data_IF_218372405375
#
_entry.id   IF_218372405375
#
_cell.length_a   1.000
_cell.length_b   1.000
_cell.length_c   1.000
_cell.angle_alpha   90.00
_cell.angle_beta   90.00
_cell.angle_gamma   90.00
#
_symmetry.space_group_name_H-M   'P 1'
#
loop_
_entity.id
_entity.type
_entity.pdbx_description
1 polymer ?
#
# COMPACT_ATOMS: atom_id res chain seq x y z
N UNK A 1 -19.39 2.78 16.73
CA UNK A 1 -19.98 4.74 16.38
C UNK A 1 -18.75 4.71 15.03
N UNK A 2 -19.10 4.51 13.76
CA UNK A 2 -17.76 4.95 13.04
C UNK A 2 -17.50 6.21 12.80
N UNK A 3 -16.64 6.83 13.09
CA UNK A 3 -15.96 8.30 12.58
C UNK A 3 -15.90 8.30 11.40
N UNK A 4 -16.89 8.88 10.86
CA UNK A 4 -16.41 9.35 9.27
C UNK A 4 -14.93 9.95 9.33
N UNK A 5 -14.47 10.07 8.45
CA UNK A 5 -13.04 10.39 8.25
C UNK A 5 -13.70 11.72 7.61
N UNK A 6 -12.84 12.51 8.16
CA UNK A 6 -12.96 14.38 7.71
C UNK A 6 -13.04 14.61 6.31
N UNK A 7 -13.93 15.40 6.02
CA UNK A 7 -14.13 15.65 4.14
C UNK A 7 -12.97 16.24 4.25
N UNK A 8 -12.21 15.78 2.97
CA UNK A 8 -10.88 16.93 2.08
C UNK A 8 -10.97 18.45 2.33
N UNK A 9 -12.26 19.17 2.21
CA UNK A 9 -12.36 20.14 2.76
C UNK A 9 -11.64 20.42 4.43
N UNK A 10 -12.40 19.84 5.24
CA UNK A 10 -12.01 20.23 6.21
C UNK A 10 -10.69 19.79 6.47
N UNK A 11 -10.26 18.69 5.96
CA UNK A 11 -8.51 18.41 6.31
C UNK A 11 -7.47 19.92 5.16
N UNK A 12 -7.90 20.21 4.71
CA UNK A 12 -7.09 21.25 3.94
C UNK A 12 -7.11 22.63 4.54
N UNK A 13 -8.41 22.72 5.57
CA UNK A 13 -8.73 24.03 6.02
C UNK A 13 -7.69 24.11 7.33
N UNK A 14 -7.79 22.88 7.59
CA UNK A 14 -6.69 22.13 8.86
C UNK A 14 -5.18 22.39 7.94
N UNK A 15 -4.91 22.00 7.41
CA UNK A 15 -3.52 22.26 6.43
C UNK A 15 -3.14 23.99 6.35
N UNK A 16 -3.95 24.07 6.06
CA UNK A 16 -4.09 26.06 5.64
C UNK A 16 -3.67 26.80 7.32
N UNK A 17 -4.56 26.52 8.52
CA UNK A 17 -4.51 26.60 9.28
C UNK A 17 -3.14 26.61 10.39
N UNK A 18 -2.33 25.29 9.80
CA UNK A 18 -1.32 24.54 10.42
C UNK A 18 0.02 25.79 9.96
N UNK A 19 -0.61 26.29 8.39
CA UNK A 19 0.53 26.87 7.97
C UNK A 19 0.58 28.10 8.16
N UNK A 20 -0.28 28.38 8.81
CA UNK A 20 -0.37 30.15 9.42
C UNK A 20 0.43 30.29 11.06
N UNK A 21 0.10 29.51 11.56
CA UNK A 21 0.85 29.16 12.77
C UNK A 21 2.36 29.82 13.14
N UNK A 22 2.42 30.64 13.84
CA UNK A 22 3.92 31.32 14.72
C UNK A 22 4.84 30.01 14.24
N UNK A 23 6.12 30.21 13.94
CA UNK A 23 7.19 29.36 13.62
C UNK A 23 6.95 28.56 15.22
N UNK A 24 7.69 27.20 15.35
CA UNK A 24 7.58 26.76 16.42
C UNK A 24 8.74 27.03 17.16
N UNK A 25 8.48 27.36 18.33
CA UNK A 25 9.71 27.88 19.82
C UNK A 25 10.59 26.81 20.03
N UNK A 26 10.01 25.31 19.94
CA UNK A 26 11.28 24.50 20.40
C UNK A 26 11.49 22.95 19.07
N UNK A 27 12.50 23.02 18.86
CA UNK A 27 12.95 21.55 17.77
C UNK A 27 11.97 20.69 17.73
N UNK A 28 11.28 19.92 19.52
CA UNK A 28 10.57 19.29 19.37
C UNK A 28 9.37 19.61 18.55
N UNK A 29 8.43 20.59 18.75
CA UNK A 29 7.22 21.33 18.23
C UNK A 29 8.05 21.25 16.87
N UNK A 30 8.98 21.59 16.65
CA UNK A 30 8.80 21.35 14.84
C UNK A 30 8.52 19.98 14.14
N UNK A 31 9.52 19.57 14.55
CA UNK A 31 9.20 18.05 14.02
C UNK A 31 7.54 17.42 14.48
N UNK A 32 6.83 17.85 15.68
CA UNK A 32 5.49 17.32 15.86
C UNK A 32 4.26 18.11 14.62
N UNK A 33 5.26 19.50 14.49
CA UNK A 33 3.96 19.80 13.59
C UNK A 33 4.22 19.94 12.14
N UNK A 34 5.73 19.60 11.85
CA UNK A 34 5.93 18.62 10.52
C UNK A 34 5.03 17.29 10.48
N UNK A 35 4.99 16.51 11.32
CA UNK A 35 4.71 14.94 11.42
C UNK A 35 2.51 15.35 11.02
N UNK A 36 2.47 16.50 11.73
CA UNK A 36 1.22 16.56 11.34
C UNK A 36 0.83 17.38 10.29
N UNK A 37 1.93 18.21 9.38
CA UNK A 37 1.53 18.75 7.92
C UNK A 37 1.44 17.11 7.38
N UNK A 38 2.84 16.30 7.71
CA UNK A 38 2.76 14.99 6.75
C UNK A 38 1.50 14.48 7.07
N UNK A 39 0.89 14.03 7.56
CA UNK A 39 -0.09 13.07 7.91
C UNK A 39 -1.35 13.87 6.80
N UNK A 40 -1.47 14.88 6.82
CA UNK A 40 -2.42 15.87 6.20
C UNK A 40 -1.74 15.43 4.57
N UNK A 41 -0.99 15.40 4.02
CA UNK A 41 -0.66 15.57 2.63
C UNK A 41 -0.55 13.71 2.47
N UNK A 42 -0.68 13.30 3.36
CA UNK A 42 -0.43 11.60 2.92
C UNK A 42 -1.98 11.64 2.72
N UNK A 43 -2.78 12.15 3.22
CA UNK A 43 -4.48 11.98 3.31
C UNK A 43 -4.99 12.56 2.07
N UNK A 44 -4.55 13.55 1.30
CA UNK A 44 -4.81 14.34 0.03
C UNK A 44 -3.73 14.04 -0.96
N UNK A 45 -3.45 13.01 -1.00
CA UNK A 45 -2.28 12.07 -1.86
C UNK A 45 -0.95 13.06 -2.69
N UNK A 46 -0.73 14.45 -1.78
CA UNK A 46 0.13 15.30 -2.13
C UNK A 46 1.34 15.04 -1.85
N UNK A 47 2.25 14.15 -2.61
CA UNK A 47 3.29 13.25 -2.52
C UNK A 47 4.83 14.22 -2.28
N UNK A 48 4.57 15.39 -3.18
CA UNK A 48 5.58 16.18 -3.29
C UNK A 48 5.61 16.65 -1.55
N UNK A 49 4.60 16.96 -0.93
CA UNK A 49 4.88 18.02 0.19
C UNK A 49 5.03 16.93 1.22
N UNK A 50 4.43 15.63 1.52
CA UNK A 50 5.09 14.28 1.58
C UNK A 50 6.56 14.14 2.22
N UNK A 51 7.22 14.02 1.12
CA UNK A 51 8.59 14.71 1.20
C UNK A 51 9.10 16.15 1.70
N UNK A 52 8.73 16.86 1.14
CA UNK A 52 9.21 17.90 1.76
C UNK A 52 9.51 18.41 3.74
N UNK A 53 8.23 17.34 3.97
CA UNK A 53 7.94 17.33 5.92
C UNK A 53 8.56 16.12 6.15
N UNK A 54 8.74 14.89 5.65
CA UNK A 54 9.85 14.05 5.88
C UNK A 54 11.06 14.80 5.86
N UNK A 55 11.40 15.34 4.64
CA UNK A 55 13.05 15.81 5.02
C UNK A 55 13.35 16.97 5.76
N UNK A 56 12.37 17.63 6.40
CA UNK A 56 12.13 18.82 7.54
C UNK A 56 12.41 17.54 8.58
N UNK A 57 11.56 16.85 9.08
CA UNK A 57 11.50 15.79 10.06
C UNK A 57 13.72 15.82 10.21
N UNK A 58 13.93 14.82 8.79
CA UNK A 58 14.80 14.26 9.33
C UNK A 58 16.20 15.48 9.26
N UNK A 59 16.17 16.59 8.59
CA UNK A 59 16.90 17.37 8.69
C UNK A 59 17.24 18.28 10.14
N UNK A 60 16.02 18.19 10.91
CA UNK A 60 15.80 18.50 12.44
C UNK A 60 16.65 17.61 13.26
N UNK A 61 16.48 16.40 13.02
CA UNK A 61 16.83 15.08 13.51
C UNK A 61 18.68 15.44 13.42
N UNK A 62 19.14 15.28 12.19
CA UNK A 62 20.69 15.43 11.99
C UNK A 62 21.31 16.38 11.94
N UNK A 63 20.48 17.89 12.48
CA UNK A 63 20.71 19.02 13.32
C UNK A 63 20.91 18.92 14.60
N UNK A 64 20.37 17.72 15.23
CA UNK A 64 19.99 17.91 16.65
C UNK A 64 20.10 16.31 16.77
N UNK A 65 21.46 15.79 16.63
CA UNK A 65 21.17 13.84 16.87
C UNK A 65 20.66 13.78 18.62
N UNK A 66 21.00 14.89 19.74
CA UNK A 66 20.34 14.42 20.93
C UNK A 66 18.80 14.19 20.99
N UNK A 67 18.35 14.88 20.20
CA UNK A 67 16.79 14.54 20.04
C UNK A 67 16.26 13.62 20.06
N UNK A 68 17.47 12.36 19.43
CA UNK A 68 17.21 11.01 19.34
C UNK A 68 17.52 9.92 19.92
N UNK A 69 17.75 10.30 20.99
CA UNK A 69 17.96 9.80 23.22
C UNK A 69 16.94 9.40 23.14
N UNK A 70 15.81 9.60 23.09
CA UNK A 70 14.56 8.62 23.28
C UNK A 70 13.91 7.85 22.49
N UNK A 71 13.18 6.93 22.87
CA UNK A 71 12.66 5.87 21.98
C UNK A 71 10.95 6.55 21.07
N UNK A 72 10.53 7.53 21.69
CA UNK A 72 9.54 8.50 20.88
C UNK A 72 10.15 9.22 19.61
N UNK A 73 11.20 9.59 20.15
CA UNK A 73 12.27 10.68 18.93
C UNK A 73 12.88 9.24 17.66
N UNK A 74 13.21 8.52 18.59
CA UNK A 74 14.05 7.87 17.42
C UNK A 74 12.92 6.96 16.43
N UNK A 75 11.93 6.86 16.93
CA UNK A 75 10.56 5.68 16.29
C UNK A 75 10.43 6.62 15.36
N UNK A 76 9.83 8.48 15.55
CA UNK A 76 9.93 9.19 14.90
C UNK A 76 10.86 9.23 13.51
N UNK A 77 11.99 9.29 14.06
CA UNK A 77 12.99 9.62 12.91
C UNK A 77 12.70 8.62 11.97
N UNK A 78 13.20 7.54 12.54
CA UNK A 78 13.26 6.23 11.67
C UNK A 78 11.95 5.96 10.54
N UNK A 79 10.61 6.08 11.36
CA UNK A 79 9.44 6.08 10.23
C UNK A 79 9.53 7.72 9.42
N UNK A 80 10.01 8.39 9.63
CA UNK A 80 10.42 9.62 8.53
C UNK A 80 11.44 9.34 7.49
N UNK A 81 12.23 8.94 7.70
CA UNK A 81 13.04 8.06 6.91
C UNK A 81 12.24 7.23 5.97
N UNK A 82 11.43 6.37 6.85
CA UNK A 82 10.77 5.19 5.55
C UNK A 82 9.53 5.97 4.56
N UNK A 83 9.31 6.93 5.62
CA UNK A 83 7.99 7.59 4.75
C UNK A 83 8.93 8.48 3.57
N UNK A 84 10.03 9.01 4.08
CA UNK A 84 10.37 9.85 2.82
C UNK A 84 11.02 9.00 1.63
N UNK A 85 11.63 7.82 2.02
CA UNK A 85 11.97 6.58 1.03
C UNK A 85 10.43 6.32 0.06
N UNK A 86 9.67 5.83 0.78
CA UNK A 86 8.36 5.18 0.21
C UNK A 86 8.03 6.32 -1.02
N UNK A 87 7.54 7.84 -0.29
CA UNK A 87 6.83 9.02 -1.48
C UNK A 87 8.24 8.62 -2.67
N UNK A 88 9.53 9.05 -2.40
CA UNK A 88 10.65 9.20 -3.60
C UNK A 88 10.07 7.66 -4.60
N UNK A 89 9.78 6.27 -3.68
CA UNK A 89 9.53 5.48 -5.16
C UNK A 89 8.51 5.84 -5.52
N UNK A 90 7.15 6.22 -4.46
CA UNK A 90 6.00 6.82 -5.69
C UNK A 90 6.48 7.63 -7.01
N UNK A 91 7.26 8.51 -6.51
CA UNK A 91 7.82 9.68 -7.01
C UNK A 91 8.93 9.26 -8.48
N UNK A 92 9.21 8.19 -8.29
CA UNK A 92 10.47 7.18 -9.61
C UNK A 92 11.73 7.54 -8.86
N UNK A 93 11.67 8.45 -7.89
CA UNK A 93 12.97 8.75 -7.34
C UNK A 93 14.11 7.50 -6.73
N UNK A 94 14.10 6.75 -7.23
CA UNK A 94 14.53 5.26 -6.76
C UNK A 94 16.24 5.58 -5.90
N UNK A 95 16.90 5.78 -6.46
CA UNK A 95 18.04 6.30 -6.21
C UNK A 95 18.52 7.19 -4.70
N UNK A 96 17.38 8.24 -4.53
CA UNK A 96 17.41 9.07 -3.30
C UNK A 96 16.71 7.95 -2.33
N UNK A 97 15.75 7.10 -2.52
CA UNK A 97 15.27 6.28 -2.00
C UNK A 97 15.83 5.45 -1.17
N UNK A 98 16.79 4.86 -1.86
CA UNK A 98 17.78 4.14 -1.51
C UNK A 98 18.85 4.78 -0.63
N UNK A 99 19.14 5.91 -1.09
CA UNK A 99 20.32 6.52 -0.35
C UNK A 99 19.90 7.20 1.08
N UNK A 100 18.45 7.07 1.45
CA UNK A 100 18.16 7.79 2.51
C UNK A 100 17.64 6.16 3.22
N UNK A 101 17.23 5.01 2.68
CA UNK A 101 17.48 3.95 3.81
C UNK A 101 18.82 3.06 4.35
N UNK A 102 19.45 3.84 3.30
CA UNK A 102 21.26 3.71 4.10
C UNK A 102 21.54 4.37 5.67
N UNK A 103 20.57 5.49 5.71
CA UNK A 103 20.48 6.32 6.87
C UNK A 103 20.36 5.15 8.36
N UNK A 104 19.13 4.15 8.43
CA UNK A 104 19.15 3.00 9.13
C UNK A 104 19.49 2.24 9.44
N UNK A 105 21.21 1.58 8.37
CA UNK A 105 22.13 1.05 8.90
C UNK A 105 23.68 1.93 9.66
N UNK A 106 23.61 2.97 8.82
CA UNK A 106 24.60 4.06 9.56
C UNK A 106 24.12 5.49 9.12
N UNK A 107 24.19 6.21 10.09
CA UNK A 107 24.77 6.38 11.29
C UNK A 107 23.89 5.90 12.37
N UNK A 108 22.75 5.33 12.27
CA UNK A 108 21.74 5.19 13.10
C UNK A 108 21.57 3.93 14.16
N UNK A 109 22.34 3.22 13.19
CA UNK A 109 22.34 1.50 13.47
C UNK A 109 21.11 0.97 13.95
N UNK A 110 19.97 1.25 13.55
CA UNK A 110 18.38 0.77 13.61
C UNK A 110 18.82 -0.48 14.34
N UNK A 111 19.20 -1.66 13.47
CA UNK A 111 19.15 -2.66 13.45
C UNK A 111 19.89 -3.07 15.23
N UNK A 112 20.69 -2.64 15.66
CA UNK A 112 20.75 -2.98 17.02
C UNK A 112 20.25 -2.21 17.87
N UNK A 113 19.59 -1.22 17.49
CA UNK A 113 18.55 -0.28 18.45
C UNK A 113 17.10 -0.66 18.70
N UNK A 114 16.54 -1.06 17.68
CA UNK A 114 15.36 -1.52 17.08
C UNK A 114 15.23 -2.66 16.28
N UNK A 115 15.12 -4.07 16.90
CA UNK A 115 15.67 -4.55 15.46
C UNK A 115 14.40 -5.02 14.70
N UNK A 116 13.20 -5.18 15.63
CA UNK A 116 11.64 -4.98 14.62
C UNK A 116 11.58 -4.44 13.89
N UNK A 117 11.56 -2.72 14.19
CA UNK A 117 11.64 -1.66 13.90
C UNK A 117 12.50 -1.76 12.36
N UNK A 118 14.14 -2.11 12.43
CA UNK A 118 14.27 -2.06 11.11
C UNK A 118 13.32 -2.90 10.17
N UNK A 119 13.69 -4.36 10.06
CA UNK A 119 13.00 -5.66 9.94
C UNK A 119 12.00 -4.95 9.08
N UNK A 120 10.89 -4.64 10.02
CA UNK A 120 9.77 -3.51 9.39
C UNK A 120 10.02 -2.97 8.80
N UNK A 121 10.82 -2.21 8.60
CA UNK A 121 11.09 -1.10 7.74
C UNK A 121 11.87 -1.33 6.49
N UNK A 122 12.71 -1.88 6.58
CA UNK A 122 13.69 -2.51 5.18
C UNK A 122 13.03 -3.29 4.92
N UNK A 123 12.32 -4.45 5.35
CA UNK A 123 11.20 -5.66 4.45
C UNK A 123 10.09 -4.60 3.71
N UNK A 124 9.69 -3.53 4.44
CA UNK A 124 8.11 -3.12 3.27
C UNK A 124 8.85 -2.60 2.14
N UNK A 125 9.91 -1.56 2.37
CA UNK A 125 10.66 -0.94 1.18
C UNK A 125 10.93 -1.53 -0.04
N UNK A 126 12.12 -2.79 0.79
CA UNK A 126 12.70 -3.53 -0.56
C UNK A 126 11.42 -4.38 -1.30
N UNK A 127 10.46 -4.83 -0.83
CA UNK A 127 9.02 -5.04 -1.37
C UNK A 127 8.09 -4.19 -2.20
N UNK A 128 8.12 -2.45 -1.69
CA UNK A 128 7.87 -1.43 -2.49
C UNK A 128 9.05 -0.96 -3.31
N UNK A 129 9.69 -1.15 -3.34
CA UNK A 129 11.05 -0.86 -4.64
C UNK A 129 10.87 -2.28 -5.36
N UNK A 130 11.02 -3.43 -5.37
CA UNK A 130 11.18 -4.76 -6.13
C UNK A 130 9.22 -4.19 -7.17
N UNK A 131 8.46 -3.67 -6.61
CA UNK A 131 7.30 -3.68 -7.29
C UNK A 131 7.44 -2.42 -8.38
N UNK A 132 7.86 -1.31 -7.82
CA UNK A 132 7.60 -0.58 -8.20
C UNK A 132 8.93 -0.23 -9.67
N UNK A 133 10.29 -0.76 -9.47
CA UNK A 133 10.79 -0.84 -10.24
C UNK A 133 11.20 -2.45 -11.05
N UNK A 134 9.79 -2.89 -11.01
CA UNK A 134 9.52 -4.61 -11.61
C UNK A 134 11.14 -5.32 -11.41
N UNK A 135 11.78 -4.82 -10.46
CA UNK A 135 12.85 -5.55 -9.80
C UNK A 135 12.17 -6.89 -8.80
N UNK A 136 11.48 -7.78 -9.34
CA UNK A 136 10.24 -8.83 -8.38
C UNK A 136 11.81 -9.67 -7.80
N UNK A 137 12.91 -9.88 -8.39
CA UNK A 137 14.22 -10.48 -7.61
C UNK A 137 14.00 -9.74 -5.80
N UNK A 138 14.43 -8.34 -6.14
CA UNK A 138 14.00 -7.87 -4.60
C UNK A 138 13.24 -7.64 -4.18
N UNK A 139 11.97 -7.94 -4.66
CA UNK A 139 10.84 -8.32 -3.57
C UNK A 139 10.37 -9.62 -2.99
N UNK A 140 11.69 -11.05 -3.73
CA UNK A 140 11.54 -12.81 -3.39
C UNK A 140 12.44 -12.36 -2.48
N UNK A 141 13.51 -11.87 -2.40
CA UNK A 141 14.55 -11.83 -1.28
C UNK A 141 14.35 -10.58 0.04
N UNK A 142 13.39 -10.13 -0.45
CA UNK A 142 13.04 -9.45 0.81
C UNK A 142 12.29 -10.21 1.74
N UNK A 143 10.78 -10.74 1.43
CA UNK A 143 10.06 -11.84 1.80
C UNK A 143 10.86 -12.89 2.26
N UNK A 144 11.82 -13.28 1.62
CA UNK A 144 12.77 -14.63 1.84
C UNK A 144 13.38 -14.51 3.50
N UNK A 145 14.22 -13.63 3.37
CA UNK A 145 14.92 -12.56 4.65
C UNK A 145 13.47 -12.66 5.69
N UNK A 146 12.34 -12.05 5.90
CA UNK A 146 11.22 -12.00 6.26
C UNK A 146 10.77 -12.92 6.90
N UNK A 147 10.50 -14.30 6.13
CA UNK A 147 10.48 -15.33 6.62
C UNK A 147 11.31 -16.49 7.61
N UNK A 148 12.35 -16.07 7.60
CA UNK A 148 13.78 -16.78 7.97
C UNK A 148 13.66 -15.90 9.59
N UNK A 149 12.88 -14.81 9.71
CA UNK A 149 13.55 -14.24 11.20
C UNK A 149 13.49 -14.88 12.39
N UNK A 150 13.59 -14.84 13.41
CA UNK A 150 13.06 -15.38 14.61
C UNK A 150 11.73 -15.13 15.09
N UNK A 151 11.03 -16.11 15.30
CA UNK A 151 9.59 -15.52 16.39
C UNK A 151 9.95 -14.51 17.14
N UNK A 152 10.57 -14.65 17.68
CA UNK A 152 11.54 -12.93 18.80
C UNK A 152 10.86 -11.80 18.09
N UNK A 153 11.61 -11.86 16.49
CA UNK A 153 11.74 -10.63 15.81
C UNK A 153 10.32 -10.19 15.46
N UNK A 154 9.63 -11.64 15.18
CA UNK A 154 8.07 -11.46 14.55
C UNK A 154 7.34 -10.79 15.16
N UNK A 155 7.12 -11.24 16.59
CA UNK A 155 6.75 -10.54 17.80
C UNK A 155 7.00 -9.22 17.92
N UNK A 156 7.83 -8.67 17.95
CA UNK A 156 8.17 -6.96 17.66
C UNK A 156 7.99 -6.31 17.03
N UNK A 157 7.44 -6.81 15.64
CA UNK A 157 6.88 -6.42 14.14
C UNK A 157 5.43 -5.93 14.63
N UNK A 158 4.78 -5.12 14.69
CA UNK A 158 3.38 -4.82 14.94
C UNK A 158 2.25 -5.65 14.23
N UNK A 159 1.47 -6.61 14.21
CA UNK A 159 0.51 -7.84 13.57
C UNK A 159 0.24 -6.49 12.44
N UNK A 160 -0.35 -5.25 12.58
CA UNK A 160 -1.03 -4.57 11.42
C UNK A 160 -0.03 -4.04 10.65
N UNK A 161 1.38 -4.30 10.79
CA UNK A 161 2.52 -4.02 9.40
C UNK A 161 2.98 -5.44 8.74
N UNK A 162 2.70 -6.85 10.09
CA UNK A 162 2.96 -8.10 9.23
C UNK A 162 2.10 -8.01 7.76
N UNK A 163 1.16 -7.62 8.28
CA UNK A 163 -0.40 -7.32 7.18
C UNK A 163 -0.10 -6.34 6.35
N UNK A 164 0.68 -5.53 6.06
CA UNK A 164 1.21 -4.69 5.11
C UNK A 164 2.39 -5.48 4.65
N UNK A 165 3.03 -6.46 5.09
CA UNK A 165 4.32 -6.69 4.02
C UNK A 165 3.44 -8.16 3.36
N UNK A 166 2.69 -8.96 4.37
CA UNK A 166 2.21 -9.95 3.23
C UNK A 166 1.14 -9.05 2.22
N UNK A 167 0.87 -8.28 2.09
CA UNK A 167 -0.35 -7.83 1.11
C UNK A 167 0.51 -7.20 0.21
N UNK A 168 1.85 -6.48 0.27
CA UNK A 168 3.23 -6.37 -1.02
C UNK A 168 3.52 -7.47 -1.51
N UNK A 169 3.57 -8.57 -0.71
CA UNK A 169 4.41 -9.60 -1.46
C UNK A 169 3.01 -10.45 -1.86
N UNK A 170 1.89 -10.06 -1.63
CA UNK A 170 0.51 -11.01 -2.62
C UNK A 170 0.54 -10.07 -3.92
N UNK A 171 1.06 -8.87 -3.64
CA UNK A 171 1.05 -7.42 -4.79
C UNK A 171 2.54 -8.55 -6.01
N UNK A 172 3.63 -8.20 -5.17
CA UNK A 172 4.72 -8.74 -6.04
C UNK A 172 4.67 -9.73 -6.99
N UNK A 173 3.74 -11.04 -6.04
CA UNK A 173 3.71 -12.35 -6.24
C UNK A 173 2.61 -12.60 -7.74
N UNK A 174 1.50 -11.58 -7.65
CA UNK A 174 0.85 -11.79 -8.37
C UNK A 174 1.63 -10.86 -9.94
N UNK A 175 2.44 -10.07 -9.62
CA UNK A 175 2.96 -9.29 -10.82
C UNK A 175 4.15 -10.09 -11.26
N UNK A 176 4.77 -11.32 -10.67
CA UNK A 176 5.47 -12.26 -10.88
C UNK A 176 4.97 -13.34 -11.73
N UNK A 177 3.57 -13.40 -11.88
CA UNK A 177 3.06 -15.11 -12.10
C UNK A 177 3.24 -15.67 -11.19
N UNK A 178 3.02 -15.56 -10.08
CA UNK A 178 3.46 -16.59 -9.13
C UNK A 178 2.28 -16.61 -8.07
N UNK A 179 0.61 -16.82 -8.77
CA UNK A 179 -1.02 -16.46 -7.85
C UNK A 179 -0.84 -17.58 -6.41
N UNK A 180 0.08 -18.66 -6.77
CA UNK A 180 -0.31 -19.70 -5.62
C UNK A 180 0.48 -18.76 -4.08
N UNK A 181 1.64 -18.55 -4.36
CA UNK A 181 2.32 -17.48 -3.54
C UNK A 181 1.44 -16.25 -2.49
N UNK A 182 1.12 -15.62 -4.06
CA UNK A 182 -0.13 -14.65 -3.57
C UNK A 182 -1.63 -14.97 -2.80
N UNK A 183 -1.76 -15.99 -3.24
CA UNK A 183 -2.64 -16.56 -2.06
C UNK A 183 -2.46 -17.48 -0.78
N UNK A 184 -0.76 -17.95 -0.53
CA UNK A 184 -0.75 -18.51 0.81
C UNK A 184 -0.51 -16.65 1.55
N UNK A 185 -0.22 -15.62 0.62
CA UNK A 185 -0.01 -14.57 1.55
C UNK A 185 -1.00 -13.68 1.82
N UNK A 186 -2.36 -13.97 0.98
CA UNK A 186 -3.37 -13.32 1.21
C UNK A 186 -4.03 -14.23 2.20
N UNK A 187 -3.67 -15.40 2.13
CA UNK A 187 -4.77 -16.22 3.29
C UNK A 187 -4.36 -16.26 5.16
N UNK A 188 -2.84 -16.04 4.54
CA UNK A 188 -1.90 -15.74 5.99
C UNK A 188 -3.14 -14.22 6.66
N UNK A 189 -3.16 -12.88 5.93
CA UNK A 189 -3.50 -12.10 6.24
C UNK A 189 -5.40 -12.13 6.81
N UNK A 190 -5.73 -12.88 5.71
CA UNK A 190 -7.52 -13.21 6.41
C UNK A 190 -7.68 -14.40 7.22
N UNK A 191 -6.62 -14.59 8.09
CA UNK A 191 -6.77 -15.41 9.08
C UNK A 191 -6.03 -14.55 10.35
N UNK A 192 -5.63 -13.90 10.27
CA UNK A 192 -5.22 -12.55 11.03
C UNK A 192 -6.57 -11.79 11.90
N UNK A 193 -6.34 -11.15 13.33
CA UNK A 193 -7.75 -10.70 13.81
C UNK A 193 -8.05 -9.28 13.03
N UNK A 194 -9.37 -8.72 13.13
CA UNK A 194 -9.63 -8.18 12.89
C UNK A 194 -8.83 -6.65 13.32
N UNK A 195 -8.83 -6.58 14.49
CA UNK A 195 -7.42 -5.69 14.95
C UNK A 195 -5.94 -5.45 14.69
N UNK A 196 -5.32 -6.32 13.96
CA UNK A 196 -4.04 -6.73 13.03
C UNK A 196 -4.66 -6.49 11.64
N UNK A 197 -5.34 -5.58 11.23
CA UNK A 197 -5.53 -5.05 10.00
C UNK A 197 -5.88 -3.73 9.46
N UNK A 198 -5.73 -2.45 8.66
CA UNK A 198 -6.34 -1.61 8.37
C UNK A 198 -7.58 -2.02 8.15
N UNK A 199 -8.80 -1.06 7.89
CA UNK A 199 -9.88 -1.51 7.41
C UNK A 199 -9.97 -1.53 6.30
N UNK A 200 -8.76 -0.34 5.31
CA UNK A 200 -8.86 -0.49 4.27
C UNK A 200 -8.28 -1.69 2.99
N UNK A 201 -6.88 -2.00 4.01
CA UNK A 201 -6.47 -3.30 3.24
C UNK A 201 -7.09 -4.67 3.71
N UNK A 202 -8.28 -4.61 4.83
CA UNK A 202 -9.45 -5.56 4.77
C UNK A 202 -10.24 -5.68 3.52
N UNK A 203 -10.70 -4.37 3.01
CA UNK A 203 -11.32 -4.67 1.92
C UNK A 203 -10.69 -4.61 0.58
N UNK A 204 -9.13 -4.90 0.29
CA UNK A 204 -8.42 -4.52 -0.92
C UNK A 204 -7.99 -6.32 -1.25
N UNK A 205 -8.11 -6.36 -0.03
CA UNK A 205 -7.81 -8.10 0.28
C UNK A 205 -8.92 -9.23 -0.57
N UNK A 206 -10.31 -8.73 -0.15
CA UNK A 206 -11.26 -9.21 -0.84
C UNK A 206 -10.92 -9.39 -2.15
N UNK A 207 -10.90 -8.22 -2.80
CA UNK A 207 -10.61 -7.94 -4.05
C UNK A 207 -9.70 -9.13 -4.72
N UNK A 208 -8.41 -8.78 -4.21
CA UNK A 208 -7.25 -9.37 -4.25
C UNK A 208 -7.37 -11.03 -4.34
N UNK A 209 -8.30 -11.52 -3.23
CA UNK A 209 -8.49 -13.19 -3.54
C UNK A 209 -9.75 -13.33 -4.37
N UNK A 210 -10.45 -12.27 -5.04
CA UNK A 210 -11.10 -12.95 -6.60
C UNK A 210 -10.20 -12.52 -7.66
N UNK A 211 -9.33 -12.13 -7.95
CA UNK A 211 -8.20 -11.72 -8.48
C UNK A 211 -7.42 -12.69 -8.34
N UNK A 212 -6.81 -13.14 -7.77
CA UNK A 212 -5.98 -14.56 -7.38
C UNK A 212 -6.77 -15.95 -7.37
N UNK A 213 -7.80 -16.14 -7.37
CA UNK A 213 -8.62 -17.19 -7.79
C UNK A 213 -8.85 -17.39 -8.67
N UNK A 214 -9.60 -16.19 -9.84
CA UNK A 214 -9.50 -16.09 -11.15
C UNK A 214 -8.54 -16.60 -11.38
N UNK A 215 -7.67 -15.91 -11.55
CA UNK A 215 -6.37 -16.67 -12.00
C UNK A 215 -5.94 -17.72 -12.05
N UNK A 216 -6.43 -18.36 -10.85
CA UNK A 216 -6.16 -19.97 -10.43
C UNK A 216 -7.05 -20.33 -11.10
N UNK A 217 -7.86 -19.94 -12.25
CA UNK A 217 -9.34 -20.81 -12.80
C UNK A 217 -10.41 -21.39 -11.78
N UNK A 218 -9.89 -20.83 -10.57
CA UNK A 218 -10.99 -21.18 -9.27
C UNK A 218 -12.59 -20.88 -9.32
N UNK A 219 -13.03 -20.50 -10.44
CA UNK A 219 -14.52 -19.62 -10.78
C UNK A 219 -15.59 -20.00 -9.51
N UNK A 220 -15.51 -21.22 -9.05
CA UNK A 220 -16.44 -21.87 -8.04
C UNK A 220 -16.42 -20.79 -6.75
N UNK A 221 -15.02 -20.72 -6.73
CA UNK A 221 -14.31 -19.95 -5.14
C UNK A 221 -14.63 -18.71 -5.13
N UNK A 222 -14.47 -17.97 -6.71
CA UNK A 222 -14.59 -16.46 -6.78
C UNK A 222 -16.30 -16.34 -6.96
N UNK A 223 -17.08 -17.07 -7.05
CA UNK A 223 -18.39 -17.43 -7.51
C UNK A 223 -19.19 -16.91 -5.71
N UNK A 224 -18.30 -17.87 -4.70
CA UNK A 224 -18.77 -17.46 -3.08
C UNK A 224 -18.61 -16.62 -2.79
N UNK A 225 -16.66 -16.05 -3.05
CA UNK A 225 -16.10 -15.12 -2.43
C UNK A 225 -17.04 -14.00 -2.89
N UNK A 226 -17.91 -13.68 -3.99
CA UNK A 226 -18.55 -12.11 -4.10
C UNK A 226 -19.37 -12.48 -3.30
N UNK A 227 -20.45 -13.57 -2.79
CA UNK A 227 -21.24 -13.35 -2.25
C UNK A 227 -21.27 -12.81 -0.80
N UNK A 228 -20.10 -13.94 -0.23
CA UNK A 228 -19.19 -13.40 1.15
C UNK A 228 -19.12 -11.90 1.19
N UNK A 229 -18.31 -11.31 0.10
CA UNK A 229 -17.55 -9.98 0.02
C UNK A 229 -19.33 -9.19 0.11
N UNK A 230 -19.94 -9.12 -0.70
CA UNK A 230 -21.24 -8.61 -0.79
C UNK A 230 -22.22 -7.69 0.35
N UNK A 231 -22.10 -9.50 1.18
CA UNK A 231 -22.82 -9.25 2.63
C UNK A 231 -22.19 -8.30 3.43
N UNK A 232 -20.53 -8.53 3.43
CA UNK A 232 -19.90 -7.93 4.67
C UNK A 232 -20.13 -6.31 4.19
N UNK A 233 -20.12 -6.14 2.80
CA UNK A 233 -19.96 -4.21 2.43
C UNK A 233 -21.30 -3.90 2.92
N UNK A 234 -22.55 -4.78 2.90
CA UNK A 234 -23.97 -3.90 3.20
C UNK A 234 -24.23 -4.10 4.52
N UNK A 235 -23.43 -5.19 5.48
CA UNK A 235 -23.49 -5.08 6.80
C UNK A 235 -23.03 -3.40 7.42
N UNK A 236 -21.58 -3.07 6.31
CA UNK A 236 -21.48 -1.87 7.18
C UNK A 236 -21.53 -0.57 6.75
N UNK A 237 -22.52 -0.34 6.07
CA UNK A 237 -23.25 0.31 5.95
C UNK A 237 -22.61 1.49 4.83
N UNK A 238 -21.60 1.02 4.06
CA UNK A 238 -20.46 1.58 3.07
C UNK A 238 -20.10 0.93 2.05
N UNK A 239 -20.83 0.64 1.22
CA UNK A 239 -20.65 0.01 -0.22
C UNK A 239 -20.14 1.11 -0.77
N UNK A 240 -18.77 1.08 -0.67
CA UNK A 240 -18.18 2.39 -1.67
C UNK A 240 -18.68 1.75 -3.45
N UNK A 241 -19.28 2.44 -3.92
CA UNK A 241 -19.32 2.17 -5.20
C UNK A 241 -18.87 1.48 -6.24
N UNK A 242 -17.64 1.72 -6.21
CA UNK A 242 -16.51 1.12 -6.17
C UNK A 242 -16.00 -0.30 -6.26
N UNK A 243 -16.36 -1.20 -5.54
CA UNK A 243 -16.60 -2.50 -5.07
C UNK A 243 -17.53 -3.27 -5.48
N UNK A 244 -18.49 -2.40 -5.13
CA UNK A 244 -19.79 -2.73 -5.82
C UNK A 244 -19.84 -2.97 -7.66
N UNK A 245 -19.19 -2.59 -8.14
CA UNK A 245 -18.66 -2.34 -9.25
C UNK A 245 -17.73 -3.24 -9.56
N UNK A 246 -16.62 -3.92 -8.79
CA UNK A 246 -15.70 -4.85 -8.79
C UNK A 246 -16.31 -6.04 -8.96
N UNK A 247 -17.69 -6.44 -8.02
CA UNK A 247 -18.19 -7.51 -7.36
C UNK A 247 -18.93 -7.62 -8.91
N UNK A 248 -19.29 -7.42 -9.37
CA UNK A 248 -20.67 -7.01 -10.80
C UNK A 248 -20.02 -7.36 -11.77
N UNK A 249 -18.62 -6.67 -11.94
CA UNK A 249 -17.59 -7.44 -13.03
C UNK A 249 -16.77 -8.78 -12.72
N UNK A 250 -17.06 -9.12 -12.06
CA UNK A 250 -16.14 -10.54 -11.28
C UNK A 250 -17.42 -11.40 -11.54
N UNK A 251 -18.79 -10.99 -11.26
CA UNK A 251 -19.88 -11.55 -11.33
C UNK A 251 -20.35 -11.90 -12.57
N UNK A 252 -20.13 -10.99 -13.86
CA UNK A 252 -20.51 -11.35 -15.31
C UNK A 252 -19.10 -11.83 -15.72
N UNK A 253 -17.65 -12.37 -15.49
CA UNK A 253 -17.10 -12.55 -15.80
C UNK A 253 -17.11 -14.34 -15.28
N UNK A 254 -17.12 -14.60 -14.03
CA UNK A 254 -17.81 -16.02 -14.17
C UNK A 254 -18.93 -16.53 -14.74
N UNK A 255 -19.47 -16.09 -14.65
CA UNK A 255 -21.35 -16.39 -15.37
C UNK A 255 -21.22 -16.46 -16.87
N UNK A 256 -20.06 -15.79 -17.41
CA UNK A 256 -19.89 -15.92 -18.67
C UNK A 256 -19.87 -17.36 -19.73
N UNK A 257 -20.91 -17.52 -20.45
CA UNK A 257 -20.81 -18.55 -21.03
C UNK A 257 -20.13 -18.60 -22.30
N UNK A 258 -19.19 -17.80 -22.41
CA UNK A 258 -18.48 -17.88 -23.78
C UNK A 258 -17.16 -16.85 -23.34
N UNK A 259 -15.68 -16.59 -24.01
CA UNK A 259 -14.60 -15.61 -23.96
C UNK A 259 -14.72 -14.53 -24.26
N UNK A 260 -16.22 -14.46 -25.40
CA UNK A 260 -16.71 -13.25 -25.58
C UNK A 260 -17.11 -12.13 -24.69
N UNK A 261 -18.36 -12.96 -24.08
CA UNK A 261 -19.20 -12.50 -22.95
C UNK A 261 -18.29 -11.80 -22.23
N UNK A 262 -17.34 -12.85 -21.44
CA UNK A 262 -16.38 -11.92 -20.30
C UNK A 262 -15.56 -10.93 -20.96
N UNK A 263 -15.04 -10.82 -22.33
CA UNK A 263 -14.34 -9.68 -22.67
C UNK A 263 -15.38 -8.31 -22.44
N UNK A 264 -16.28 -8.51 -23.30
CA UNK A 264 -17.84 -7.59 -23.41
C UNK A 264 -17.88 -6.93 -21.83
N UNK A 265 -17.92 -7.96 -21.03
CA UNK A 265 -17.81 -7.21 -19.54
C UNK A 265 -16.73 -6.57 -18.79
N UNK A 266 -15.47 -6.74 -19.43
CA UNK A 266 -14.60 -6.34 -19.48
C UNK A 266 -14.50 -4.72 -20.05
N UNK A 267 -14.43 -4.66 -20.73
CA UNK A 267 -14.78 -3.35 -21.84
C UNK A 267 -15.99 -2.75 -21.63
N UNK A 268 -16.86 -3.04 -20.73
CA UNK A 268 -18.04 -2.24 -20.80
C UNK A 268 -17.47 -1.80 -19.08
N UNK A 269 -16.65 -2.26 -18.25
CA UNK A 269 -16.28 -1.54 -16.99
C UNK A 269 -14.92 -0.85 -17.31
N UNK A 270 -13.67 -1.10 -18.09
CA UNK A 270 -13.02 -0.24 -18.57
C UNK A 270 -13.37 0.83 -19.21
N UNK A 271 -14.44 1.28 -20.15
CA UNK A 271 -15.28 2.39 -20.82
C UNK A 271 -15.75 3.06 -19.68
N UNK A 272 -16.54 2.39 -18.78
CA UNK A 272 -17.49 3.06 -17.68
C UNK A 272 -16.80 3.90 -16.86
N UNK A 273 -15.42 3.25 -16.45
CA UNK A 273 -14.53 3.85 -15.45
C UNK A 273 -13.53 4.90 -16.18
N UNK A 274 -13.53 4.80 -17.38
CA UNK A 274 -12.27 5.84 -18.43
C UNK A 274 -12.46 7.48 -17.87
N UNK A 275 -11.57 7.82 -18.36
CA UNK A 275 -11.61 9.91 -18.35
C UNK A 275 -12.38 10.34 -16.79
N UNK A 276 -12.85 11.26 -16.43
CA UNK A 276 -12.71 12.07 -14.82
C UNK A 276 -13.04 11.27 -14.16
N UNK A 277 -13.98 9.97 -14.10
CA UNK A 277 -13.74 9.01 -13.33
C UNK A 277 -12.55 8.03 -12.87
N UNK A 278 -11.96 8.50 -14.01
CA UNK A 278 -10.43 7.74 -13.03
C UNK A 278 -9.96 7.94 -11.97
N UNK A 279 -10.65 9.22 -11.37
CA UNK A 279 -10.21 8.99 -10.17
C UNK A 279 -10.46 8.27 -9.10
N UNK A 280 -11.63 7.14 -9.36
CA UNK A 280 -11.83 5.99 -8.77
C UNK A 280 -11.31 5.07 -8.64
N UNK A 281 -10.45 4.98 -9.46
CA UNK A 281 -9.43 4.10 -9.61
C UNK A 281 -8.20 4.41 -9.00
N UNK A 282 -7.56 5.44 -8.27
CA UNK A 282 -6.46 6.32 -8.07
C UNK A 282 -6.35 4.88 -6.78
N UNK A 283 -7.41 5.21 -5.63
CA UNK A 283 -7.37 4.46 -4.88
C UNK A 283 -7.05 3.01 -4.80
N UNK A 284 -7.34 2.00 -5.53
CA UNK A 284 -6.96 0.67 -6.12
C UNK A 284 -5.71 1.23 -6.81
N UNK A 285 -5.50 1.54 -7.72
CA UNK A 285 -4.41 1.63 -8.32
C UNK A 285 -2.50 2.18 -7.42
N UNK A 286 -2.30 2.85 -6.61
CA UNK A 286 -1.94 2.56 -5.78
C UNK A 286 -1.52 1.60 -4.70
N UNK A 287 -2.51 0.43 -4.54
CA UNK A 287 -1.99 -0.92 -4.71
C UNK A 287 -2.01 -2.20 -5.17
N UNK A 288 -2.52 -1.98 -6.60
CA UNK A 288 -3.07 -3.29 -7.64
C UNK A 288 -3.50 -2.46 -8.95
N UNK A 289 -2.38 -2.41 -10.01
CA UNK A 289 -3.18 -1.60 -11.15
C UNK A 289 -3.97 -2.69 -11.76
N UNK A 290 -5.45 -2.26 -11.40
CA UNK A 290 -6.72 -3.38 -11.92
C UNK A 290 -7.10 -2.90 -13.39
N UNK A 291 -6.57 -1.57 -14.24
CA UNK A 291 -6.47 -1.74 -15.18
C UNK A 291 -5.57 -2.82 -16.08
N UNK A 292 -4.64 -3.10 -15.99
CA UNK A 292 -3.53 -3.45 -16.26
C UNK A 292 -3.54 -4.89 -16.38
N UNK A 293 -4.15 -5.53 -15.31
CA UNK A 293 -4.27 -6.61 -15.21
C UNK A 293 -5.86 -6.87 -15.86
N UNK A 294 -6.97 -6.25 -15.76
CA UNK A 294 -7.79 -6.54 -16.78
C UNK A 294 -7.74 -6.58 -18.11
N UNK A 295 -6.95 -5.24 -19.10
CA UNK A 295 -6.21 -5.30 -20.46
C UNK A 295 -5.71 -6.64 -20.52
N UNK A 296 -4.72 -7.16 -20.03
CA UNK A 296 -4.04 -8.57 -19.82
C UNK A 296 -4.76 -9.39 -20.34
N UNK A 297 -5.62 -9.50 -19.44
CA UNK A 297 -6.90 -10.62 -19.84
C UNK A 297 -7.38 -10.75 -21.58
N UNK A 298 -7.68 -9.18 -21.35
CA UNK A 298 -8.93 -9.22 -22.43
C UNK A 298 -7.73 -9.33 -24.01
N UNK A 299 -6.49 -8.96 -23.55
CA UNK A 299 -5.58 -9.55 -24.30
C UNK A 299 -4.96 -10.88 -24.87
N UNK A 300 -4.89 -11.91 -23.58
CA UNK A 300 -4.74 -13.29 -23.25
C UNK A 300 -2.85 -12.97 -23.34
N UNK A 301 -2.37 -11.99 -22.65
CA UNK A 301 -0.95 -12.11 -22.92
C UNK A 301 -0.68 -11.95 -21.00
N UNK A 302 0.72 -11.79 -20.73
CA UNK A 302 1.36 -11.59 -19.71
C UNK A 302 0.90 -10.34 -18.70
N UNK A 303 0.58 -10.59 -17.84
CA UNK A 303 0.46 -9.03 -16.51
C UNK A 303 1.30 -8.38 -16.32
N UNK A 304 2.57 -8.97 -16.16
CA UNK A 304 4.07 -8.06 -16.39
C UNK A 304 4.01 -7.44 -17.16
N UNK A 305 3.74 -8.00 -18.76
CA UNK A 305 4.10 -6.90 -19.83
C UNK A 305 3.11 -5.79 -20.40
N UNK A 306 2.16 -6.02 -19.77
CA UNK A 306 0.86 -5.42 -19.49
C UNK A 306 0.97 -4.07 -18.75
N UNK A 307 1.38 -4.28 -17.79
CA UNK A 307 1.63 -3.06 -16.38
C UNK A 307 2.69 -2.29 -16.77
N UNK A 308 3.79 -3.20 -17.53
CA UNK A 308 5.15 -1.97 -18.06
C UNK A 308 4.62 -1.08 -19.06
N UNK A 309 3.91 -1.32 -19.91
CA UNK A 309 3.22 -0.53 -20.83
C UNK A 309 2.20 0.66 -20.54
N UNK A 310 1.16 0.10 -19.18
CA UNK A 310 0.42 1.45 -18.80
C UNK A 310 1.02 2.01 -18.49
N UNK A 311 2.37 1.71 -17.72
CA UNK A 311 2.95 3.17 -16.76
C UNK A 311 4.01 3.64 -17.58
N UNK A 312 3.86 3.34 -18.81
CA UNK A 312 4.98 4.38 -19.62
C UNK A 312 4.17 4.97 -20.32
N UNK A 313 2.80 5.12 -20.39
CA UNK A 313 1.64 5.79 -20.89
C UNK A 313 0.91 7.57 -19.70
#
# INVERSE_FOLDING_TARGET
MSRQFPDSNTIERAAQRINRMKPPKSKTAEVLSARVSLNIAMRTGKYEECIRYTDRIIDVFKKSPALIQGHTNFKLFVTAIYYGANFRTYLRQYKESDELMRLLESPLNVRQCDPGLYYEVKTLHELAMGVATYDLSRSRKAIGEYELLPAELHMQIPAIKQSEIFFTAAIASIIDGTPKDALRFVNIIRASKPTDIRNDLRQYIRVLFLIIHFDLNNLDVVETGIKAGRISFKRKNVLNPFYDAVFKLFSKMTRAKSIQKSEIAIREFLDHYSGEKAQFWASMNNYFNLRAWLTSKLEQRDFFKTLQEDEKL
#
